data_IF_684841789042
#
_entry.id   IF_684841789042
#
_cell.length_a   1.000
_cell.length_b   1.000
_cell.length_c   1.000
_cell.angle_alpha   90.00
_cell.angle_beta   90.00
_cell.angle_gamma   90.00
#
_symmetry.space_group_name_H-M   'P 1'
#
loop_
_entity.id
_entity.type
_entity.pdbx_description
1 polymer ?
#
# COMPACT_ATOMS: atom_id res chain seq x y z
N UNK A 1 8.11 26.93 0.15
CA UNK A 1 7.88 26.72 -1.31
C UNK A 1 8.02 25.11 -0.74
N UNK A 2 6.87 24.13 -1.09
CA UNK A 2 7.23 22.70 -1.22
C UNK A 2 8.28 22.51 -2.39
N UNK A 3 8.53 21.13 -2.48
CA UNK A 3 9.21 20.63 -3.05
C UNK A 3 9.03 19.85 -3.81
N UNK A 4 8.81 19.24 -5.00
CA UNK A 4 8.04 18.37 -5.22
C UNK A 4 9.07 17.66 -6.15
N UNK A 5 9.40 16.22 -5.80
CA UNK A 5 10.32 15.59 -6.70
C UNK A 5 9.74 14.10 -7.57
N UNK A 6 10.09 13.97 -8.79
CA UNK A 6 9.99 12.74 -9.25
C UNK A 6 9.77 11.35 -8.02
N UNK A 7 9.57 10.48 -7.75
CA UNK A 7 9.54 9.10 -6.95
C UNK A 7 10.65 8.30 -7.82
N UNK A 8 11.85 7.99 -6.46
CA UNK A 8 13.03 6.92 -6.60
C UNK A 8 12.66 5.42 -6.32
N UNK A 9 12.83 4.70 -7.51
CA UNK A 9 12.27 3.38 -6.91
C UNK A 9 13.62 1.82 -7.32
N UNK A 10 14.82 2.83 -7.48
CA UNK A 10 16.30 2.20 -7.60
C UNK A 10 17.13 1.75 -6.31
N UNK A 11 16.35 2.58 -5.23
CA UNK A 11 17.27 2.86 -4.18
C UNK A 11 16.73 1.46 -3.04
N UNK A 12 17.93 0.86 -2.56
CA UNK A 12 17.31 0.00 -1.37
C UNK A 12 16.77 0.06 -0.38
N UNK A 13 15.61 -0.42 -0.25
CA UNK A 13 14.70 -1.04 0.66
C UNK A 13 15.00 -1.42 1.75
N UNK A 14 15.39 -0.84 3.22
CA UNK A 14 15.88 -1.37 4.29
C UNK A 14 14.44 -1.75 5.55
N UNK A 15 14.24 -2.90 5.39
CA UNK A 15 13.37 -3.26 5.67
C UNK A 15 13.02 -3.01 7.42
N UNK A 16 14.30 -3.63 7.81
CA UNK A 16 14.36 -3.39 9.27
C UNK A 16 14.40 -2.30 9.63
N UNK A 17 14.55 -1.16 9.16
CA UNK A 17 14.65 -0.11 9.77
C UNK A 17 12.97 0.38 9.57
N UNK A 18 12.37 -0.19 8.64
CA UNK A 18 11.17 0.94 8.26
C UNK A 18 10.16 -0.46 9.40
N UNK A 19 10.94 -1.64 9.57
CA UNK A 19 10.46 -2.05 10.96
C UNK A 19 10.28 -1.75 12.66
N UNK A 20 11.17 -0.97 12.56
CA UNK A 20 11.70 -0.26 14.01
C UNK A 20 10.49 0.86 13.83
N UNK A 21 10.15 1.38 13.65
CA UNK A 21 9.12 2.49 13.23
C UNK A 21 7.96 2.29 13.67
N UNK A 22 7.58 0.91 13.42
CA UNK A 22 6.14 0.59 13.31
C UNK A 22 5.69 0.66 14.69
N UNK A 23 4.65 1.15 14.80
CA UNK A 23 3.91 0.71 15.99
C UNK A 23 3.46 -0.55 16.64
N UNK A 24 3.69 -1.32 17.95
CA UNK A 24 3.70 -2.47 17.92
C UNK A 24 2.20 -3.27 18.11
N UNK A 25 1.29 -1.94 18.05
CA UNK A 25 0.07 -2.10 18.33
C UNK A 25 -1.03 -1.59 16.99
N UNK A 26 0.21 -1.26 16.27
CA UNK A 26 -0.42 -1.02 14.56
C UNK A 26 -1.11 -2.18 13.75
N UNK A 27 -1.99 -2.55 13.12
CA UNK A 27 -2.83 -3.25 12.40
C UNK A 27 -3.20 -2.91 11.44
N UNK A 28 -3.38 -3.97 10.50
CA UNK A 28 -4.37 -3.96 9.31
C UNK A 28 -5.36 -5.22 9.01
N UNK A 29 -6.15 -4.90 8.27
CA UNK A 29 -7.22 -5.98 7.55
C UNK A 29 -6.66 -7.31 7.00
N UNK A 30 -7.07 -8.47 7.31
CA UNK A 30 -6.83 -9.92 6.63
C UNK A 30 -6.35 -10.20 5.06
N UNK A 31 -7.57 -9.13 4.36
CA UNK A 31 -7.78 -9.24 3.59
C UNK A 31 -6.47 -8.33 2.20
N UNK A 32 -5.82 -7.53 2.76
CA UNK A 32 -4.25 -7.56 2.47
C UNK A 32 -3.46 -8.14 2.18
N UNK A 33 -3.21 -9.55 3.20
CA UNK A 33 -2.22 -10.98 3.49
C UNK A 33 -2.66 -11.50 2.19
N UNK A 34 -4.18 -11.53 1.75
CA UNK A 34 -4.83 -12.59 0.77
C UNK A 34 -4.19 -11.77 -0.27
N UNK A 35 -4.52 -10.98 -0.55
CA UNK A 35 -3.98 -10.08 -1.71
C UNK A 35 -2.79 -10.61 -2.44
N UNK A 36 -1.82 -10.19 -0.90
CA UNK A 36 -0.27 -11.18 -1.46
C UNK A 36 -0.44 -12.01 -1.93
N UNK A 37 -1.11 -13.17 -0.85
CA UNK A 37 -0.82 -14.46 -1.50
C UNK A 37 -0.90 -14.87 -2.96
N UNK A 38 -2.49 -14.58 -3.59
CA UNK A 38 -2.52 -14.19 -4.75
C UNK A 38 -1.57 -13.68 -5.37
N UNK A 39 -1.04 -13.09 -5.57
CA UNK A 39 0.00 -12.35 -6.36
C UNK A 39 1.13 -13.10 -6.58
N UNK A 40 1.96 -13.79 -4.98
CA UNK A 40 2.55 -14.84 -5.21
C UNK A 40 2.48 -16.57 -5.57
N UNK A 41 0.99 -16.70 -5.76
CA UNK A 41 0.69 -18.13 -6.05
C UNK A 41 0.99 -18.54 -7.42
N UNK A 42 1.58 -17.86 -8.16
CA UNK A 42 1.92 -18.37 -9.76
C UNK A 42 4.00 -18.88 -9.32
N UNK A 43 4.16 -18.49 -8.57
CA UNK A 43 5.77 -18.38 -8.43
C UNK A 43 5.92 -19.48 -7.14
N UNK A 44 5.00 -18.97 -5.62
CA UNK A 44 5.23 -19.48 -4.43
C UNK A 44 4.14 -20.13 -3.81
N UNK A 45 4.24 -21.11 -3.10
CA UNK A 45 3.07 -21.13 -1.68
C UNK A 45 2.96 -20.70 -0.78
N UNK A 46 1.82 -20.50 -0.44
CA UNK A 46 1.18 -19.42 0.91
C UNK A 46 2.01 -19.89 2.10
N UNK A 47 2.88 -21.06 2.50
CA UNK A 47 3.22 -21.67 3.61
C UNK A 47 4.74 -21.28 3.46
N UNK A 48 5.36 -21.24 2.21
CA UNK A 48 6.74 -21.01 1.79
C UNK A 48 6.97 -19.35 1.75
N UNK A 49 5.74 -18.28 1.34
CA UNK A 49 6.20 -17.13 1.46
C UNK A 49 6.17 -16.57 2.75
N UNK A 50 5.15 -17.60 3.60
CA UNK A 50 5.14 -17.04 5.59
C UNK A 50 6.34 -17.73 5.78
N UNK A 51 6.94 -18.28 5.40
CA UNK A 51 8.33 -19.00 6.22
C UNK A 51 9.51 -17.77 5.68
N UNK A 52 9.27 -17.50 4.54
CA UNK A 52 10.39 -16.37 4.01
C UNK A 52 9.88 -15.01 4.54
N UNK A 53 9.03 -15.03 4.59
CA UNK A 53 8.77 -13.12 5.41
C UNK A 53 8.73 -13.49 6.60
N UNK A 54 9.27 -14.48 7.85
CA UNK A 54 9.03 -14.97 9.20
C UNK A 54 7.88 -14.37 9.50
N UNK A 55 6.84 -14.74 9.36
CA UNK A 55 5.37 -14.79 9.62
C UNK A 55 4.78 -16.08 10.55
N UNK A 56 4.26 -16.03 11.68
CA UNK A 56 4.06 -16.85 12.20
C UNK A 56 2.06 -17.54 12.00
N UNK A 57 1.26 -16.58 11.98
CA UNK A 57 0.52 -16.33 11.29
C UNK A 57 -0.07 -17.69 10.40
N UNK A 58 -0.62 -18.57 10.37
CA UNK A 58 -1.26 -19.54 9.40
C UNK A 58 -2.49 -18.86 8.35
N UNK A 59 -3.75 -17.78 8.99
CA UNK A 59 -5.04 -18.14 8.32
C UNK A 59 -5.40 -16.54 8.66
N UNK A 60 -5.36 -16.26 7.53
CA UNK A 60 -5.59 -14.72 7.38
C UNK A 60 -7.12 -14.74 6.84
N UNK A 61 -8.57 -13.88 7.92
CA UNK A 61 -9.70 -13.79 7.60
C UNK A 61 -9.72 -11.91 7.13
N UNK A 62 -10.77 -12.09 6.17
CA UNK A 62 -10.51 -10.90 5.77
C UNK A 62 -10.61 -9.54 6.08
N UNK A 63 -11.73 -9.48 7.25
CA UNK A 63 -12.39 -8.55 8.09
C UNK A 63 -11.38 -8.34 9.67
N UNK A 64 -10.93 -9.14 9.55
CA UNK A 64 -10.06 -9.20 11.09
C UNK A 64 -8.90 -8.94 11.14
N UNK A 65 -7.92 -8.05 12.30
CA UNK A 65 -6.90 -7.05 12.40
C UNK A 65 -5.40 -8.34 12.53
N UNK A 66 -4.99 -7.65 11.96
CA UNK A 66 -3.28 -8.49 12.07
C UNK A 66 -2.43 -7.66 12.02
N UNK A 67 -1.06 -8.39 12.35
CA UNK A 67 -0.09 -7.01 12.57
C UNK A 67 0.58 -6.44 11.82
N UNK A 68 0.45 -4.97 11.46
CA UNK A 68 0.53 -4.57 10.19
C UNK A 68 2.64 -4.46 10.10
N UNK A 69 3.27 -4.93 10.78
CA UNK A 69 4.52 -5.20 10.70
C UNK A 69 4.45 -6.72 9.78
N UNK A 70 3.61 -7.79 10.05
CA UNK A 70 3.60 -8.67 9.18
C UNK A 70 3.33 -8.71 8.31
N UNK A 71 2.47 -7.80 7.96
CA UNK A 71 2.11 -7.39 6.41
C UNK A 71 3.00 -6.85 5.70
N UNK A 72 3.87 -6.05 6.31
CA UNK A 72 5.11 -5.34 5.77
C UNK A 72 6.21 -6.24 5.20
N UNK A 73 6.24 -7.26 6.15
CA UNK A 73 7.33 -8.61 6.25
C UNK A 73 7.16 -9.56 4.47
N UNK A 74 5.78 -9.70 4.97
CA UNK A 74 4.94 -10.69 3.37
C UNK A 74 5.05 -9.28 2.27
N UNK A 75 4.80 -8.66 2.35
CA UNK A 75 4.58 -7.35 1.30
C UNK A 75 6.17 -7.42 0.71
N UNK A 76 7.29 -7.83 1.44
CA UNK A 76 8.61 -7.45 0.85
C UNK A 76 8.88 -8.74 0.54
N UNK A 77 8.72 -9.48 1.07
CA UNK A 77 8.73 -11.11 0.56
C UNK A 77 8.20 -11.24 -1.09
N UNK A 78 6.85 -11.05 -1.04
CA UNK A 78 6.22 -11.02 -1.90
C UNK A 78 6.50 -10.30 -3.34
N UNK A 79 7.14 -8.71 -3.54
CA UNK A 79 7.88 -7.84 -4.19
C UNK A 79 9.23 -8.75 -4.37
N UNK A 80 9.99 -10.02 -3.49
CA UNK A 80 10.85 -10.53 -4.44
C UNK A 80 11.02 -11.60 -4.98
N UNK A 81 9.27 -12.30 -4.73
CA UNK A 81 9.15 -13.37 -5.45
C UNK A 81 8.53 -13.13 -6.74
N UNK A 82 7.53 -11.89 -7.17
CA UNK A 82 7.07 -11.55 -7.96
C UNK A 82 7.77 -10.71 -8.62
N UNK A 83 9.29 -10.12 -8.40
CA UNK A 83 9.47 -9.46 -9.57
C UNK A 83 11.33 -9.48 -8.82
N UNK A 84 11.51 -10.67 -9.19
CA UNK A 84 12.94 -11.08 -8.69
C UNK A 84 14.43 -10.31 -9.41
N UNK A 85 13.75 -9.67 -10.17
CA UNK A 85 15.34 -9.04 -11.30
C UNK A 85 14.48 -7.74 -11.15
N UNK A 86 13.82 -6.84 -10.69
CA UNK A 86 13.57 -5.68 -10.31
C UNK A 86 14.30 -4.79 -9.05
N UNK A 87 14.74 -3.70 -8.93
CA UNK A 87 14.73 -3.39 -7.24
C UNK A 87 13.83 -3.41 -6.91
N UNK A 88 14.23 -3.35 -5.46
CA UNK A 88 12.97 -4.07 -4.20
C UNK A 88 12.24 -2.39 -4.77
N UNK A 89 12.34 -1.38 -4.34
CA UNK A 89 11.13 0.07 -4.47
C UNK A 89 10.69 -0.10 -5.89
N UNK A 90 11.54 -0.91 -6.91
CA UNK A 90 10.00 -0.52 -8.18
C UNK A 90 9.46 -2.06 -7.87
N UNK A 91 9.68 -3.22 -7.16
CA UNK A 91 8.81 -4.05 -6.82
C UNK A 91 7.64 -4.07 -6.19
N UNK A 92 7.91 -3.19 -4.99
CA UNK A 92 6.81 -2.68 -4.28
C UNK A 92 5.90 -1.86 -5.06
N UNK A 93 6.55 -0.89 -5.68
CA UNK A 93 6.12 0.23 -6.64
C UNK A 93 4.74 -0.69 -7.46
N UNK A 94 5.25 -1.89 -8.19
CA UNK A 94 4.38 -2.65 -8.96
C UNK A 94 3.60 -3.44 -8.16
N UNK A 95 3.67 -3.77 -6.89
CA UNK A 95 2.41 -4.07 -5.97
C UNK A 95 1.40 -3.14 -5.80
N UNK A 96 1.75 -2.30 -4.97
CA UNK A 96 1.11 -1.07 -5.00
C UNK A 96 0.14 -1.15 -6.08
N UNK A 97 0.75 -0.70 -7.23
CA UNK A 97 -0.42 -0.68 -8.59
C UNK A 97 -1.76 -1.78 -8.28
N UNK A 98 -1.52 -2.71 -7.78
CA UNK A 98 -2.70 -4.03 -8.40
C UNK A 98 -3.38 -3.94 -6.81
N UNK A 99 -3.17 -2.70 -5.87
CA UNK A 99 -3.33 -3.63 -4.49
C UNK A 99 -5.35 -3.12 -4.43
N UNK A 100 -5.88 -2.31 -5.37
CA UNK A 100 -7.54 -2.01 -6.01
C UNK A 100 -7.72 -3.03 -6.37
N UNK A 101 -7.36 -4.07 -7.41
CA UNK A 101 -7.67 -5.14 -7.80
C UNK A 101 -8.00 -6.14 -6.97
N UNK A 102 -7.08 -6.48 -6.22
CA UNK A 102 -7.27 -7.38 -4.77
C UNK A 102 -8.35 -6.89 -4.20
N UNK A 103 -8.86 -5.12 -3.86
CA UNK A 103 -10.22 -5.24 -2.77
C UNK A 103 -10.99 -4.50 -3.76
N UNK A 104 -10.94 -4.35 -4.79
CA UNK A 104 -12.49 -4.17 -5.90
C UNK A 104 -13.02 -5.90 -6.23
N UNK A 105 -12.17 -6.66 -6.36
CA UNK A 105 -11.88 -8.30 -6.43
C UNK A 105 -12.41 -8.59 -5.72
N UNK A 106 -12.76 -8.39 -3.54
CA UNK A 106 -13.29 -8.79 -2.51
C UNK A 106 -15.21 -8.56 -2.88
N UNK A 107 -15.84 -9.35 -1.96
CA UNK A 107 -17.27 -8.75 -1.81
C UNK A 107 -17.21 -7.25 -0.81
N UNK A 108 -16.06 -7.28 0.17
CA UNK A 108 -16.14 -6.19 0.48
C UNK A 108 -15.78 -4.99 -0.08
N UNK A 109 -14.89 -4.75 -1.11
CA UNK A 109 -14.35 -4.18 -2.16
C UNK A 109 -15.44 -3.55 -2.84
N UNK A 110 -16.47 -4.39 -3.88
CA UNK A 110 -17.30 -4.32 -4.55
C UNK A 110 -18.65 -3.36 -3.94
N UNK A 111 -18.88 -3.62 -2.25
CA UNK A 111 -19.70 -3.18 -1.47
C UNK A 111 -19.51 -1.56 -1.15
N UNK A 112 -18.09 -1.28 -0.98
CA UNK A 112 -17.54 -0.13 -0.61
C UNK A 112 -17.00 1.21 -1.90
N UNK A 113 -17.04 0.20 -3.04
CA UNK A 113 -16.62 0.91 -4.11
C UNK A 113 -17.75 0.71 -5.47
N UNK A 114 -18.17 -0.33 -5.33
CA UNK A 114 -19.67 -0.23 -6.21
C UNK A 114 -20.21 0.59 -6.23
N UNK A 115 -20.94 1.14 -5.14
CA UNK A 115 -22.13 2.87 -5.28
C UNK A 115 -21.29 3.81 -6.32
N UNK A 116 -19.50 3.98 -5.83
CA UNK A 116 -19.18 5.24 -5.58
C UNK A 116 -18.35 5.29 -7.54
N UNK A 117 -18.84 4.71 -8.61
CA UNK A 117 -18.67 4.76 -9.64
C UNK A 117 -16.82 4.74 -9.40
N UNK A 118 -16.57 5.23 -10.84
CA UNK A 118 -15.06 4.95 -11.02
C UNK A 118 -14.52 6.28 -11.02
N UNK A 119 -14.51 7.48 -10.58
CA UNK A 119 -14.22 8.97 -10.44
C UNK A 119 -13.43 8.91 -9.92
N UNK A 120 -12.46 9.60 -9.95
CA UNK A 120 -10.92 9.40 -9.50
C UNK A 120 -10.88 10.61 -8.22
N UNK A 121 -11.24 11.72 -8.60
CA UNK A 121 -11.76 12.51 -6.90
C UNK A 121 -12.95 12.27 -5.84
N UNK A 122 -13.67 11.11 -6.34
CA UNK A 122 -14.46 10.10 -5.30
C UNK A 122 -13.66 9.22 -4.83
N UNK A 123 -12.89 8.89 -5.37
CA UNK A 123 -12.07 7.69 -4.67
C UNK A 123 -11.06 8.11 -4.31
N UNK A 124 -10.03 9.29 -4.29
CA UNK A 124 -9.23 9.99 -3.55
C UNK A 124 -9.74 10.55 -2.68
N UNK A 125 -10.91 11.42 -2.74
CA UNK A 125 -11.91 11.88 -1.62
C UNK A 125 -11.66 11.08 -0.29
N UNK A 126 -12.50 9.73 -1.08
CA UNK A 126 -12.91 8.95 -0.24
C UNK A 126 -11.85 7.83 0.83
N UNK A 127 -10.70 7.67 -0.22
CA UNK A 127 -9.55 7.47 0.41
C UNK A 127 -8.97 7.47 1.96
N UNK A 128 -9.38 8.15 2.29
CA UNK A 128 -8.58 8.32 3.76
C UNK A 128 -9.59 7.65 4.77
N UNK A 129 -10.66 7.56 4.51
CA UNK A 129 -11.92 6.84 5.53
C UNK A 129 -11.80 5.52 4.86
N UNK A 130 -11.79 4.97 4.17
CA UNK A 130 -11.28 3.63 3.81
C UNK A 130 -10.11 3.37 4.05
N UNK A 131 -8.85 3.85 4.26
CA UNK A 131 -7.95 3.52 4.94
C UNK A 131 -8.31 3.50 6.62
N UNK A 132 -8.33 4.32 7.43
CA UNK A 132 -9.29 4.30 8.74
C UNK A 132 -9.90 3.09 8.55
N UNK A 133 -10.93 2.81 8.21
CA UNK A 133 -11.60 1.27 8.23
C UNK A 133 -10.47 -0.01 8.26
N UNK A 134 -9.63 0.28 7.29
CA UNK A 134 -8.81 -1.02 7.12
C UNK A 134 -7.48 -0.96 7.85
N UNK A 135 -6.96 -0.20 8.81
CA UNK A 135 -6.00 0.15 9.80
C UNK A 135 -6.41 0.51 11.11
N UNK A 136 -5.99 0.15 11.90
CA UNK A 136 -5.91 0.71 13.73
C UNK A 136 -4.41 1.12 13.69
N UNK A 137 -3.87 2.05 14.65
CA UNK A 137 -3.04 2.54 15.51
C UNK A 137 -1.63 3.05 14.34
N UNK A 138 -1.73 2.90 12.60
CA UNK A 138 -1.36 2.97 11.38
C UNK A 138 -0.93 4.68 10.72
N UNK A 139 -0.77 5.23 11.26
CA UNK A 139 -0.66 6.78 10.84
C UNK A 139 -2.30 6.94 10.22
N UNK A 140 -1.99 8.38 9.10
CA UNK A 140 -2.79 9.20 9.19
C UNK A 140 -2.70 9.55 7.64
N UNK A 141 -4.04 9.29 6.60
CA UNK A 141 -3.99 9.82 5.74
C UNK A 141 -4.99 10.70 5.30
N UNK A 142 -4.88 11.79 4.81
CA UNK A 142 -5.59 13.13 4.43
C UNK A 142 -5.28 13.16 2.72
N UNK A 143 -6.40 13.78 2.26
CA UNK A 143 -6.35 13.70 0.34
C UNK A 143 -7.25 14.95 1.06
N UNK A 144 -6.17 16.35 -0.16
CA UNK A 144 -6.76 17.33 -0.64
C UNK A 144 -7.26 17.91 -1.90
N UNK A 145 -7.95 18.14 -2.37
CA UNK A 145 -8.12 18.37 -3.60
C UNK A 145 -7.30 20.07 -3.88
N UNK A 146 -6.88 20.16 -4.85
CA UNK A 146 -6.11 21.78 -4.69
C UNK A 146 -7.20 22.29 -5.86
N UNK A 147 -7.18 21.57 -7.19
CA UNK A 147 -7.89 22.15 -8.32
C UNK A 147 -8.36 20.59 -8.62
N UNK A 148 -9.12 21.37 -10.24
CA UNK A 148 -9.99 19.82 -10.96
C UNK A 148 -8.56 18.71 -11.38
N UNK A 149 -7.73 19.25 -11.34
CA UNK A 149 -6.09 17.89 -11.63
C UNK A 149 -5.54 17.55 -10.72
N UNK A 150 -5.36 18.23 -9.41
CA UNK A 150 -4.07 18.24 -8.63
C UNK A 150 -4.89 17.85 -7.01
N UNK A 151 -4.18 16.89 -6.66
CA UNK A 151 -4.44 16.42 -5.40
C UNK A 151 -3.27 16.08 -4.42
N UNK A 152 -3.82 16.44 -3.21
CA UNK A 152 -2.06 16.36 -2.45
C UNK A 152 -2.64 15.25 -1.64
N UNK A 153 -2.00 13.73 -1.52
CA UNK A 153 -2.21 12.64 -0.49
C UNK A 153 -1.25 13.25 0.43
N UNK A 154 -1.69 13.27 1.23
CA UNK A 154 -0.27 13.85 3.09
C UNK A 154 -0.45 12.31 4.03
N UNK A 155 0.70 11.46 3.76
CA UNK A 155 0.68 10.59 5.02
C UNK A 155 1.16 10.84 5.83
N UNK A 156 0.93 10.51 6.79
CA UNK A 156 1.41 11.18 8.59
C UNK A 156 1.60 10.10 9.36
N UNK A 157 2.59 10.45 10.12
CA UNK A 157 3.34 9.02 10.77
C UNK A 157 3.11 7.66 10.55
N UNK A 158 3.32 7.44 8.92
CA UNK A 158 3.19 6.14 8.54
C UNK A 158 4.59 5.71 7.61
N UNK A 159 5.41 4.96 8.56
CA UNK A 159 6.80 4.83 8.16
C UNK A 159 7.40 4.00 7.25
N UNK A 160 6.02 3.48 6.07
CA UNK A 160 6.58 2.54 5.69
C UNK A 160 5.98 2.60 4.07
N UNK A 161 7.31 2.13 3.36
CA UNK A 161 7.00 2.11 1.90
C UNK A 161 6.48 3.51 1.56
N UNK A 162 6.66 4.55 1.83
CA UNK A 162 5.84 5.60 1.28
C UNK A 162 6.64 6.16 -0.28
N UNK A 163 7.44 6.29 -0.59
CA UNK A 163 8.20 6.52 -1.92
C UNK A 163 7.95 5.69 -3.14
N UNK A 164 7.15 3.91 -2.22
CA UNK A 164 7.28 2.64 -3.53
C UNK A 164 6.19 2.50 -3.12
N UNK A 165 5.71 1.29 -2.57
CA UNK A 165 4.48 1.26 -2.55
C UNK A 165 3.28 2.13 -2.66
N UNK A 166 3.24 3.15 -1.49
CA UNK A 166 1.95 3.88 -1.69
C UNK A 166 2.31 4.59 -2.46
N UNK A 167 2.67 5.08 -3.58
CA UNK A 167 2.82 5.63 -5.01
C UNK A 167 2.16 4.81 -5.87
N UNK A 168 2.43 3.58 -6.17
CA UNK A 168 2.19 2.90 -6.57
C UNK A 168 0.70 2.27 -6.25
N UNK A 169 0.22 2.54 -5.00
CA UNK A 169 -1.12 2.47 -4.70
C UNK A 169 -2.07 3.63 -5.47
N UNK A 170 -1.01 4.98 -5.25
CA UNK A 170 -2.02 6.25 -5.88
C UNK A 170 -1.94 5.70 -7.47
N UNK A 171 -0.71 5.43 -8.25
CA UNK A 171 -0.71 4.97 -10.28
C UNK A 171 -1.77 3.88 -9.82
N UNK A 172 -1.72 2.99 -9.24
CA UNK A 172 -3.23 2.19 -9.36
C UNK A 172 -4.48 3.17 -9.66
N UNK A 173 -4.87 3.68 -8.73
CA UNK A 173 -6.03 4.17 -8.76
C UNK A 173 -6.23 5.09 -10.03
N UNK A 174 -5.08 5.58 -10.75
CA UNK A 174 -5.27 6.64 -11.70
C UNK A 174 -5.83 5.65 -12.83
N UNK A 175 -4.97 4.22 -13.32
CA UNK A 175 -4.78 3.31 -13.84
C UNK A 175 -6.12 3.49 -14.24
N UNK A 176 -7.06 2.76 -12.58
CA UNK A 176 -8.08 1.82 -12.80
C UNK A 176 -8.94 2.66 -13.43
N UNK A 177 -8.97 3.91 -12.80
CA UNK A 177 -10.24 5.05 -13.65
C UNK A 177 -9.87 5.63 -15.07
N UNK A 178 -8.67 4.72 -15.50
CA UNK A 178 -8.26 5.48 -17.35
C UNK A 178 -7.71 6.58 -17.12
N UNK A 179 -7.35 7.36 -16.17
CA UNK A 179 -6.52 8.43 -16.23
C UNK A 179 -5.11 8.43 -16.07
N UNK A 180 -4.89 9.21 -17.10
CA UNK A 180 -3.66 9.76 -17.16
C UNK A 180 -3.10 10.67 -16.19
N UNK A 181 -1.88 10.47 -15.36
CA UNK A 181 -1.79 11.11 -14.05
C UNK A 181 -0.22 11.05 -13.80
N UNK A 182 0.04 12.02 -12.95
CA UNK A 182 2.19 12.06 -13.04
C UNK A 182 1.66 11.89 -11.30
N UNK A 183 2.59 11.42 -10.66
CA UNK A 183 2.51 11.27 -9.16
C UNK A 183 4.27 11.71 -9.08
N UNK A 184 4.19 12.38 -8.05
CA UNK A 184 5.31 13.42 -7.08
C UNK A 184 5.37 13.36 -5.88
N UNK A 185 6.50 13.38 -5.33
CA UNK A 185 6.56 13.39 -3.96
C UNK A 185 7.20 14.25 -3.35
N UNK A 186 7.04 14.77 -2.14
CA UNK A 186 7.55 15.69 -1.04
C UNK A 186 7.71 15.20 0.59
N UNK A 187 9.22 14.99 0.33
CA UNK A 187 9.24 14.00 2.00
C UNK A 187 9.39 14.94 2.57
N UNK A 188 9.14 15.05 4.44
CA UNK A 188 9.47 16.04 5.04
C UNK A 188 10.27 14.92 5.79
N UNK A 189 11.22 15.30 6.47
CA UNK A 189 12.12 14.74 7.44
C UNK A 189 11.28 13.71 8.18
N UNK A 190 11.24 12.49 8.29
CA UNK A 190 10.90 11.45 8.76
C UNK A 190 10.88 11.78 10.15
N UNK A 191 12.03 12.23 10.97
CA UNK A 191 12.79 12.29 12.37
C UNK A 191 11.61 13.51 12.85
N UNK A 192 10.89 14.03 12.48
CA UNK A 192 10.48 15.62 12.94
C UNK A 192 9.01 15.36 12.60
N UNK A 193 8.19 14.23 11.95
CA UNK A 193 7.17 13.65 11.93
C UNK A 193 5.84 13.51 12.96
#
# INVERSE_FOLDING_TARGET
>A
VRVFSEPRFDAKVDLDAHLRLVPKDARCKGMFFTHLFKLAEPRMAPERLLELASVSERRFLPFHDYAMADHMRLLHATAGVTHPSSPRGEALRRIGQTIYDGILGSHAGKVLFGVLGLDTAQILAIGPKAFKLMTTNWGEVVSERIDDRTFHVHYRSMPAFLETYHVGTVEGVLAKCGVRGRVRIHVRDLANA
#
